data_IF_815140910608
#
_entry.id   IF_815140910608
#
_cell.length_a   1.000
_cell.length_b   1.000
_cell.length_c   1.000
_cell.angle_alpha   90.00
_cell.angle_beta   90.00
_cell.angle_gamma   90.00
#
_symmetry.space_group_name_H-M   'P 1'
#
loop_
_entity.id
_entity.type
_entity.pdbx_description
1 polymer ?
#
# COMPACT_ATOMS: atom_id res chain seq x y z
N UNK A 1 -22.02 -8.16 30.51
CA UNK A 1 -20.85 -9.18 30.02
C UNK A 1 -21.31 -10.08 28.58
N UNK A 2 -21.46 -9.27 27.61
CA UNK A 2 -22.10 -9.65 26.55
C UNK A 2 -20.71 -11.02 25.89
N UNK A 3 -21.58 -11.86 25.85
CA UNK A 3 -20.74 -13.28 25.23
C UNK A 3 -19.99 -13.45 24.37
N UNK A 4 -18.10 -13.88 24.31
CA UNK A 4 -17.47 -13.89 23.35
C UNK A 4 -17.56 -14.57 22.47
N UNK A 5 -19.01 -14.72 21.67
CA UNK A 5 -18.69 -15.58 20.43
C UNK A 5 -19.49 -14.43 18.98
N UNK A 6 -19.40 -13.34 19.26
CA UNK A 6 -19.69 -12.55 17.95
C UNK A 6 -18.93 -12.93 16.81
N UNK A 7 -18.85 -13.39 16.33
CA UNK A 7 -18.45 -14.22 15.05
C UNK A 7 -19.49 -12.66 13.89
N UNK A 8 -18.43 -11.28 13.51
CA UNK A 8 -19.21 -10.75 12.65
C UNK A 8 -19.01 -11.21 11.18
N UNK A 9 -19.89 -11.12 10.63
CA UNK A 9 -19.59 -12.12 9.17
C UNK A 9 -19.28 -10.62 8.01
N UNK A 10 -18.46 -11.39 6.97
CA UNK A 10 -17.69 -11.16 6.40
C UNK A 10 -18.20 -9.76 5.24
N UNK A 11 -18.00 -8.64 5.38
CA UNK A 11 -18.70 -7.58 4.26
C UNK A 11 -18.76 -8.34 2.85
N UNK A 12 -16.79 -8.51 3.12
CA UNK A 12 -16.61 -9.24 1.67
C UNK A 12 -15.25 -9.87 1.85
N UNK A 13 -14.84 -11.20 1.13
CA UNK A 13 -13.47 -11.93 1.25
C UNK A 13 -12.79 -12.03 -0.03
N UNK A 14 -11.64 -11.80 -0.01
CA UNK A 14 -10.94 -11.97 -1.40
C UNK A 14 -9.31 -11.60 -1.08
N UNK A 15 -8.68 -12.46 -2.43
CA UNK A 15 -7.10 -12.16 -1.90
C UNK A 15 -6.59 -12.72 -0.59
N UNK A 16 -7.26 -13.65 -0.13
CA UNK A 16 -6.57 -14.56 1.59
C UNK A 16 -7.15 -12.70 2.53
N UNK A 17 -7.86 -11.84 2.25
CA UNK A 17 -8.24 -11.12 3.20
C UNK A 17 -9.59 -10.91 3.47
N UNK A 18 -9.84 -11.03 4.53
CA UNK A 18 -11.10 -10.92 5.17
C UNK A 18 -11.70 -9.60 5.55
N UNK A 19 -12.78 -8.87 4.67
CA UNK A 19 -13.37 -7.30 5.45
C UNK A 19 -14.35 -7.43 6.56
N UNK A 20 -14.24 -7.26 7.22
CA UNK A 20 -15.31 -7.21 8.83
C UNK A 20 -16.08 -5.72 8.73
N UNK A 21 -16.84 -5.34 9.50
CA UNK A 21 -17.31 -4.18 10.05
C UNK A 21 -18.06 -4.63 11.24
N UNK A 22 -17.28 -4.11 12.33
CA UNK A 22 -17.73 -4.68 13.63
C UNK A 22 -17.97 -2.98 14.87
N UNK A 23 -19.12 -3.41 15.49
CA UNK A 23 -19.27 -1.72 16.50
C UNK A 23 -18.33 -1.39 17.14
N UNK A 24 -17.72 -0.21 17.29
CA UNK A 24 -16.86 0.52 18.18
C UNK A 24 -17.27 1.16 19.09
N UNK A 25 -16.87 1.58 20.30
CA UNK A 25 -17.15 2.43 21.43
C UNK A 25 -17.92 3.62 20.87
N UNK A 26 -17.51 4.83 19.61
CA UNK A 26 -18.29 5.33 18.98
C UNK A 26 -18.67 5.13 17.38
N UNK A 27 -19.34 4.70 16.94
CA UNK A 27 -19.72 4.60 15.56
C UNK A 27 -19.35 2.74 15.28
N UNK A 28 -18.81 2.82 14.31
CA UNK A 28 -18.20 1.35 13.53
C UNK A 28 -16.88 1.38 13.07
N UNK A 29 -16.03 0.55 12.79
CA UNK A 29 -14.76 0.23 12.77
C UNK A 29 -14.74 -0.88 11.29
N UNK A 30 -14.61 -0.39 10.02
CA UNK A 30 -13.65 -1.72 9.22
C UNK A 30 -12.67 -2.40 9.88
N UNK A 31 -12.40 -3.37 9.76
CA UNK A 31 -11.08 -4.10 9.81
C UNK A 31 -11.52 -5.26 8.70
N UNK A 32 -9.84 -5.03 8.29
CA UNK A 32 -9.30 -6.02 7.29
C UNK A 32 -8.49 -7.15 8.27
N UNK A 33 -8.99 -8.11 7.91
CA UNK A 33 -7.94 -9.88 8.15
C UNK A 33 -7.77 -10.67 7.44
N UNK A 34 -6.64 -11.15 7.68
CA UNK A 34 -5.91 -12.04 6.79
C UNK A 34 -7.06 -13.80 7.34
N UNK A 35 -6.19 -14.60 6.81
CA UNK A 35 -7.37 -15.83 6.81
C UNK A 35 -6.92 -16.43 8.43
N UNK A 36 -6.73 -16.02 8.74
CA UNK A 36 -6.02 -16.59 10.08
C UNK A 36 -7.01 -15.92 11.13
N UNK A 37 -7.77 -15.05 10.58
CA UNK A 37 -8.37 -13.98 11.55
C UNK A 37 -7.89 -12.64 12.49
N UNK A 38 -6.80 -12.23 12.25
CA UNK A 38 -6.05 -10.76 12.30
C UNK A 38 -5.71 -10.16 11.88
N UNK A 39 -6.40 -8.71 12.45
CA UNK A 39 -6.94 -7.84 12.00
C UNK A 39 -5.81 -7.20 11.83
N UNK A 40 -4.98 -6.41 10.32
CA UNK A 40 -3.78 -5.90 9.79
C UNK A 40 -4.47 -4.43 9.98
N UNK A 41 -5.95 -3.81 9.19
CA UNK A 41 -5.81 -2.60 8.87
C UNK A 41 -7.16 -2.52 9.78
N UNK A 42 -7.79 -1.45 10.13
CA UNK A 42 -8.86 -0.73 10.94
C UNK A 42 -9.24 0.46 10.66
N UNK A 43 -10.31 0.69 10.52
CA UNK A 43 -11.03 2.29 9.71
C UNK A 43 -11.99 2.82 10.24
N UNK A 44 -11.65 3.79 11.80
CA UNK A 44 -12.85 4.22 12.28
C UNK A 44 -14.35 5.07 11.31
N UNK A 45 -15.38 4.45 11.32
CA UNK A 45 -16.64 5.36 10.68
C UNK A 45 -17.90 5.41 11.75
N UNK A 46 -18.70 6.73 11.51
CA UNK A 46 -19.40 7.23 12.23
C UNK A 46 -20.41 6.32 12.46
N UNK A 47 -21.13 5.80 11.15
CA UNK A 47 -22.32 5.14 11.01
C UNK A 47 -21.92 3.86 9.97
N UNK A 48 -22.89 3.03 10.27
CA UNK A 48 -22.61 1.57 9.47
C UNK A 48 -22.77 1.81 7.71
N UNK A 49 -23.64 2.45 7.12
CA UNK A 49 -23.43 3.09 5.83
C UNK A 49 -22.06 3.81 5.65
N UNK A 50 -21.67 4.59 6.44
CA UNK A 50 -20.38 5.02 6.53
C UNK A 50 -19.01 3.72 5.76
N UNK A 51 -19.09 2.79 7.37
CA UNK A 51 -18.05 1.87 7.20
C UNK A 51 -18.68 0.91 5.72
N UNK A 52 -19.42 0.50 5.41
CA UNK A 52 -20.03 -0.61 4.13
C UNK A 52 -19.04 0.26 3.27
N UNK A 53 -19.63 1.66 2.94
CA UNK A 53 -18.87 2.90 1.53
C UNK A 53 -17.10 2.01 1.72
N UNK A 54 -16.54 1.96 2.77
CA UNK A 54 -15.24 2.07 3.03
C UNK A 54 -14.63 1.13 2.93
N UNK A 55 -15.59 0.27 3.58
CA UNK A 55 -15.28 -1.97 3.12
C UNK A 55 -15.02 -1.87 1.63
N UNK A 56 -16.72 -1.49 0.97
CA UNK A 56 -16.37 -1.55 -0.83
C UNK A 56 -14.92 -1.14 -1.55
N UNK A 57 -14.76 0.18 -1.06
CA UNK A 57 -13.99 1.23 -1.63
C UNK A 57 -12.55 0.52 -1.26
N UNK A 58 -12.46 -0.57 -0.30
CA UNK A 58 -11.06 -1.35 -0.46
C UNK A 58 -11.39 -2.53 -0.98
N UNK A 59 -12.41 -2.95 -1.13
CA UNK A 59 -12.96 -3.89 -2.10
C UNK A 59 -12.40 -3.73 -3.43
N UNK A 60 -12.59 -2.67 -4.14
CA UNK A 60 -12.35 -2.25 -5.68
C UNK A 60 -11.02 -2.02 -5.34
N UNK A 61 -10.49 -1.39 -4.70
CA UNK A 61 -8.61 -1.57 -4.47
C UNK A 61 -8.02 -2.85 -4.64
N UNK A 62 -8.48 -4.12 -3.80
CA UNK A 62 -7.83 -4.88 -4.21
C UNK A 62 -8.71 -5.84 -5.46
N UNK A 63 -9.69 -5.69 -5.61
CA UNK A 63 -10.09 -6.09 -7.08
C UNK A 63 -9.28 -5.97 -8.49
N UNK A 64 -8.76 -4.56 -8.71
CA UNK A 64 -8.01 -4.26 -10.20
C UNK A 64 -7.18 -5.33 -10.57
N UNK A 65 -6.80 -6.43 -10.15
CA UNK A 65 -5.61 -7.78 -10.67
C UNK A 65 -6.55 -9.13 -10.86
N UNK A 66 -7.39 -8.92 -10.95
CA UNK A 66 -7.55 -10.83 -11.09
C UNK A 66 -7.87 -11.05 -12.70
N UNK A 67 -6.91 -12.19 -12.62
CA UNK A 67 -6.51 -13.48 -11.77
C UNK A 67 -5.52 -14.04 -13.11
N UNK A 68 -4.90 -15.09 -12.88
CA UNK A 68 -4.94 -16.27 -11.62
C UNK A 68 -3.46 -16.63 -10.67
N UNK A 69 -3.78 -17.36 -10.00
CA UNK A 69 -2.40 -17.37 -8.82
C UNK A 69 -2.20 -18.91 -8.51
N UNK A 70 -0.86 -19.50 -8.78
CA UNK A 70 -0.32 -20.46 -8.19
C UNK A 70 -0.60 -20.94 -6.70
N UNK A 71 -0.44 -21.84 -6.00
CA UNK A 71 -0.46 -21.72 -4.59
C UNK A 71 0.35 -21.71 -4.12
N UNK A 72 0.50 -20.85 -2.83
CA UNK A 72 1.59 -20.82 -1.48
C UNK A 72 1.81 -19.30 -1.48
N UNK A 73 2.18 -18.64 -1.89
CA UNK A 73 2.64 -17.23 -1.71
C UNK A 73 1.73 -16.05 -2.20
N UNK A 74 1.25 -15.24 -1.18
CA UNK A 74 0.93 -13.39 -1.71
C UNK A 74 1.62 -13.50 -2.51
N UNK A 75 0.78 -12.52 -3.91
CA UNK A 75 1.73 -11.97 -4.84
C UNK A 75 1.92 -10.51 -3.92
N UNK A 76 3.78 -10.40 -4.44
CA UNK A 76 3.89 -8.84 -3.59
C UNK A 76 3.21 -7.58 -4.15
N UNK A 77 3.19 -7.00 -2.79
CA UNK A 77 2.32 -5.51 -3.41
C UNK A 77 3.26 -4.44 -3.09
N UNK A 78 3.01 -3.76 -3.94
CA UNK A 78 3.83 -2.43 -4.37
C UNK A 78 2.79 -0.59 -4.02
N UNK A 79 3.20 -0.21 -2.77
CA UNK A 79 2.67 1.44 -3.03
C UNK A 79 3.33 2.25 -3.95
N UNK A 80 2.15 2.60 -4.69
CA UNK A 80 2.74 3.75 -5.65
C UNK A 80 2.74 5.19 -5.07
N UNK A 81 3.02 6.20 -4.61
CA UNK A 81 3.02 7.60 -4.13
C UNK A 81 3.30 8.52 -5.62
N UNK A 82 2.24 9.24 -5.94
CA UNK A 82 2.23 9.96 -7.54
C UNK A 82 1.07 10.95 -7.51
N UNK A 83 1.28 11.67 -7.70
CA UNK A 83 0.04 12.79 -8.48
C UNK A 83 -0.10 12.83 -9.75
N UNK A 84 0.90 12.99 -10.40
CA UNK A 84 0.60 12.98 -11.95
C UNK A 84 -0.07 11.49 -12.72
N UNK A 85 -1.41 11.86 -12.91
CA UNK A 85 -2.14 10.56 -13.21
C UNK A 85 -1.41 9.62 -14.28
N UNK A 86 -1.12 10.11 -15.05
CA UNK A 86 -0.10 9.29 -16.31
C UNK A 86 1.15 8.67 -16.19
N UNK A 87 1.78 9.49 -14.93
CA UNK A 87 2.79 8.67 -14.29
C UNK A 87 2.45 7.49 -13.08
N UNK A 88 1.81 7.72 -12.70
CA UNK A 88 0.80 6.84 -12.04
C UNK A 88 0.66 5.73 -12.01
N UNK A 89 -0.47 5.60 -13.20
CA UNK A 89 -0.96 4.40 -14.11
C UNK A 89 0.17 3.66 -15.24
N UNK A 90 1.62 4.52 -15.47
CA UNK A 90 2.16 4.17 -16.37
C UNK A 90 3.22 3.08 -15.42
N UNK A 91 3.74 3.48 -14.01
CA UNK A 91 4.28 3.04 -13.08
C UNK A 91 3.50 1.67 -12.63
N UNK A 92 2.49 1.72 -12.40
CA UNK A 92 0.89 0.93 -11.87
C UNK A 92 1.13 -0.18 -12.93
N UNK A 93 0.88 0.04 -14.06
CA UNK A 93 0.94 -1.40 -15.42
C UNK A 93 2.42 -1.43 -15.48
N UNK A 94 3.31 -0.89 -15.38
CA UNK A 94 4.60 -1.72 -15.78
C UNK A 94 4.87 -2.42 -14.11
N UNK A 95 4.63 -2.62 -12.89
CA UNK A 95 4.62 -3.18 -11.72
C UNK A 95 3.20 -4.55 -12.15
N UNK A 96 2.43 -4.36 -12.52
CA UNK A 96 1.35 -5.42 -12.46
C UNK A 96 1.22 -6.36 -13.43
N UNK A 97 2.28 -6.26 -14.82
CA UNK A 97 2.80 -7.15 -15.76
C UNK A 97 3.80 -7.91 -15.36
N UNK A 98 4.98 -7.44 -14.50
CA UNK A 98 5.75 -8.22 -13.62
C UNK A 98 5.19 -9.23 -12.66
N UNK A 99 3.55 -9.01 -11.91
CA UNK A 99 3.12 -9.83 -11.25
C UNK A 99 3.05 -9.08 -9.81
N UNK A 100 3.54 -8.10 -9.55
CA UNK A 100 3.22 -7.02 -8.56
C UNK A 100 1.94 -6.64 -8.20
N UNK A 101 1.53 -7.02 -7.37
CA UNK A 101 0.00 -6.28 -6.90
C UNK A 101 0.36 -4.09 -6.87
N UNK A 102 -0.72 -3.36 -6.99
CA UNK A 102 -0.19 -2.08 -7.09
C UNK A 102 -1.55 -1.37 -6.08
N UNK A 103 -0.99 -0.42 -5.00
CA UNK A 103 -2.07 0.70 -4.97
C UNK A 103 -1.42 1.80 -4.91
N UNK A 104 -2.10 2.78 -5.48
CA UNK A 104 -1.90 4.07 -5.97
C UNK A 104 -2.29 4.97 -4.84
N UNK A 105 -1.91 6.10 -4.45
CA UNK A 105 -1.69 7.05 -3.90
C UNK A 105 -1.53 8.53 -4.14
N UNK A 106 -1.82 9.58 -4.01
CA UNK A 106 -1.64 10.52 -4.93
C UNK A 106 -0.92 11.43 -3.62
N UNK A 107 -0.65 11.33 -2.44
CA UNK A 107 -0.40 12.04 -1.04
C UNK A 107 0.53 11.91 0.16
N UNK A 108 1.20 12.04 0.45
CA UNK A 108 2.25 11.33 0.97
C UNK A 108 2.18 11.10 2.34
N UNK A 109 1.46 12.05 3.36
CA UNK A 109 0.75 11.70 4.22
C UNK A 109 -0.27 10.47 4.25
N UNK A 110 -1.06 10.23 3.72
CA UNK A 110 -2.26 9.32 3.26
C UNK A 110 -1.05 8.14 3.11
N UNK A 111 0.00 8.40 2.19
CA UNK A 111 0.91 7.14 1.89
C UNK A 111 1.86 6.04 3.08
N UNK A 112 2.51 7.31 4.14
CA UNK A 112 2.45 6.97 5.35
C UNK A 112 2.09 6.11 6.37
N UNK A 113 0.29 6.24 6.63
CA UNK A 113 -0.49 5.70 7.34
C UNK A 113 -1.36 4.22 6.14
N UNK A 114 -0.71 4.52 4.97
CA UNK A 114 -1.18 3.33 4.47
C UNK A 114 0.55 2.25 4.88
N UNK A 115 1.26 3.02 4.28
CA UNK A 115 3.01 1.63 4.58
C UNK A 115 2.68 1.08 6.02
N UNK A 116 2.47 2.06 7.27
CA UNK A 116 2.52 1.40 8.61
C UNK A 116 1.53 0.36 8.16
N UNK A 117 -0.02 0.23 8.13
CA UNK A 117 -0.86 -0.59 8.10
C UNK A 117 -1.03 -1.50 7.22
N UNK A 118 -0.35 -1.57 6.13
CA UNK A 118 -0.19 -2.66 4.97
C UNK A 118 0.60 -3.31 4.91
N UNK A 119 2.15 -2.53 4.97
CA UNK A 119 3.50 -2.87 5.37
C UNK A 119 3.96 -4.24 4.04
N UNK A 120 3.84 -2.74 2.70
CA UNK A 120 4.14 -3.39 1.71
C UNK A 120 5.47 -3.86 1.48
N UNK A 121 5.51 -4.61 0.36
CA UNK A 121 6.69 -5.39 -0.50
C UNK A 121 7.95 -4.08 -0.84
N UNK A 122 7.17 -3.23 -1.87
CA UNK A 122 8.03 -2.03 -2.05
C UNK A 122 7.07 -0.66 -2.52
N UNK A 123 8.15 0.63 -2.12
CA UNK A 123 7.58 1.52 -1.98
C UNK A 123 7.78 2.46 -3.06
N UNK A 124 6.97 3.27 -4.31
CA UNK A 124 7.50 4.15 -5.35
C UNK A 124 6.91 5.33 -4.77
N UNK A 125 8.21 6.36 -4.79
CA UNK A 125 7.54 7.77 -4.81
C UNK A 125 8.20 8.73 -5.55
N UNK A 126 7.66 9.58 -5.65
CA UNK A 126 7.78 10.73 -6.52
C UNK A 126 8.31 12.03 -5.22
N UNK A 127 8.77 12.78 -5.51
CA UNK A 127 9.22 14.14 -5.00
C UNK A 127 8.17 15.05 -4.52
N UNK A 128 7.16 15.48 -5.69
CA UNK A 128 6.30 16.78 -6.13
C UNK A 128 5.07 15.62 -5.57
N UNK A 129 5.06 15.85 -4.53
CA UNK A 129 3.36 15.39 -3.85
C UNK A 129 2.55 17.22 -3.57
N UNK A 130 1.29 16.81 -3.54
CA UNK A 130 0.45 18.34 -2.60
C UNK A 130 0.34 18.26 -1.79
N UNK A 131 0.89 17.46 -0.51
CA UNK A 131 1.06 17.72 0.73
C UNK A 131 2.43 17.85 1.10
N UNK A 132 3.04 17.33 1.48
CA UNK A 132 4.77 16.97 1.73
C UNK A 132 5.72 16.58 0.01
N UNK A 133 6.94 16.98 0.58
CA UNK A 133 7.64 16.50 -0.25
C UNK A 133 8.28 14.89 -0.15
N UNK A 134 8.33 14.06 -1.61
CA UNK A 134 8.80 13.04 -1.61
C UNK A 134 9.67 12.55 -0.82
N UNK A 135 10.75 13.44 -0.70
CA UNK A 135 12.16 13.49 0.46
C UNK A 135 11.92 13.37 1.88
N UNK A 136 10.46 14.12 2.01
CA UNK A 136 10.27 13.80 3.60
C UNK A 136 9.34 12.85 3.74
N UNK A 137 8.26 12.19 2.60
CA UNK A 137 7.96 11.19 3.19
C UNK A 137 8.89 9.97 3.10
N UNK A 138 10.28 9.91 2.60
CA UNK A 138 11.14 9.36 2.60
C UNK A 138 11.53 9.06 4.37
N UNK A 139 11.89 10.18 4.67
CA UNK A 139 12.41 9.98 5.85
C UNK A 139 11.49 9.80 7.26
N UNK A 140 9.85 10.17 6.82
CA UNK A 140 9.08 9.53 8.04
C UNK A 140 9.17 7.72 8.03
N UNK A 141 9.51 7.35 6.76
CA UNK A 141 8.75 5.64 6.46
C UNK A 141 10.42 5.50 7.06
N UNK A 142 11.80 5.63 7.19
CA UNK A 142 12.74 5.21 7.81
C UNK A 142 12.41 5.37 9.22
N UNK A 143 11.92 6.68 9.75
CA UNK A 143 11.97 7.01 11.40
C UNK A 143 10.82 5.88 11.85
N UNK A 144 9.89 5.48 10.91
CA UNK A 144 9.04 4.27 11.56
C UNK A 144 9.34 2.96 11.57
N UNK A 145 9.71 2.23 12.88
CA UNK A 145 10.47 0.61 12.96
C UNK A 145 9.45 -0.38 11.93
N UNK A 146 8.17 0.01 11.94
CA UNK A 146 7.27 -0.58 11.14
C UNK A 146 7.04 -0.54 9.01
N UNK A 147 7.67 0.68 9.28
CA UNK A 147 8.07 1.05 7.77
C UNK A 147 9.55 1.02 7.50
N UNK A 148 10.47 1.12 8.35
CA UNK A 148 11.80 1.26 8.20
C UNK A 148 12.81 0.07 7.23
N UNK A 149 12.02 -1.24 7.19
CA UNK A 149 12.26 -2.06 6.23
C UNK A 149 11.98 -2.08 5.03
N UNK A 150 10.88 -1.39 4.69
CA UNK A 150 10.13 -1.54 3.54
C UNK A 150 11.19 -0.82 2.46
N UNK A 151 11.68 -1.41 1.38
CA UNK A 151 12.19 -0.88 0.33
C UNK A 151 11.41 0.24 -0.29
N UNK A 152 12.42 1.24 -0.77
CA UNK A 152 11.91 2.69 -1.26
C UNK A 152 13.16 2.95 -2.34
N UNK A 153 11.73 2.96 -3.88
CA UNK A 153 12.65 3.53 -4.66
C UNK A 153 11.81 4.83 -5.09
N UNK A 154 12.35 5.79 -5.02
CA UNK A 154 12.31 7.44 -5.60
C UNK A 154 12.73 7.26 -7.00
N UNK A 155 11.08 7.83 -7.84
CA UNK A 155 11.62 7.95 -9.42
C UNK A 155 11.06 9.67 -9.46
N UNK A 156 11.58 10.33 -10.04
CA UNK A 156 11.52 12.04 -9.61
C UNK A 156 11.89 12.70 -10.77
N UNK A 157 11.61 13.17 -11.33
CA UNK A 157 12.17 14.99 -12.51
C UNK A 157 13.11 15.56 -11.84
N UNK A 158 13.08 15.63 -10.18
CA UNK A 158 13.58 16.69 -9.45
C UNK A 158 14.99 16.14 -8.38
N UNK A 159 16.07 15.26 -9.44
CA UNK A 159 16.46 14.09 -8.22
C UNK A 159 17.47 14.95 -7.52
N UNK A 160 17.94 15.95 -7.68
CA UNK A 160 19.11 16.96 -6.87
C UNK A 160 18.47 17.77 -6.28
N UNK A 161 17.34 17.95 -6.06
CA UNK A 161 16.07 18.44 -4.57
C UNK A 161 15.74 17.09 -3.73
N UNK A 162 15.33 15.97 -4.50
CA UNK A 162 15.08 15.27 -3.65
C UNK A 162 16.61 14.63 -2.61
N UNK A 163 17.60 14.77 -3.23
CA UNK A 163 18.86 14.66 -2.54
C UNK A 163 18.99 15.61 -1.49
N UNK A 164 19.33 17.15 -2.09
CA UNK A 164 19.46 18.64 -1.24
C UNK A 164 18.73 17.99 -0.22
N UNK A 165 16.95 17.66 0.24
CA UNK A 165 16.52 17.38 1.13
C UNK A 165 15.88 16.29 2.06
N UNK A 166 17.57 15.65 2.20
CA UNK A 166 18.14 14.82 2.35
C UNK A 166 16.97 13.13 2.65
N UNK A 167 16.48 13.05 1.35
CA UNK A 167 15.42 11.44 0.68
C UNK A 167 17.03 10.72 1.07
N UNK A 168 15.91 9.31 1.80
CA UNK A 168 16.93 8.48 2.05
C UNK A 168 15.68 6.76 1.89
N UNK A 169 16.23 7.03 0.48
CA UNK A 169 15.68 5.78 -0.44
C UNK A 169 16.51 4.82 -1.23
N UNK A 170 16.45 3.65 -0.97
CA UNK A 170 17.20 2.34 -1.70
C UNK A 170 17.58 3.14 -2.84
N UNK A 171 17.08 3.44 -3.88
CA UNK A 171 17.31 3.87 -5.05
C UNK A 171 16.45 5.41 -5.24
N UNK A 172 17.41 5.91 -6.04
CA UNK A 172 16.56 7.19 -6.85
C UNK A 172 16.39 7.12 -8.60
N UNK A 173 15.76 6.85 -9.27
CA UNK A 173 15.76 6.74 -10.87
C UNK A 173 15.16 8.32 -11.01
N UNK A 174 15.84 8.76 -12.17
CA UNK A 174 15.59 10.08 -12.89
C UNK A 174 14.29 10.21 -13.53
N UNK A 175 13.20 10.83 -14.06
CA UNK A 175 12.29 10.91 -14.86
C UNK A 175 12.90 11.83 -16.12
N UNK A 176 12.63 11.51 -17.11
CA UNK A 176 11.85 10.11 -17.75
C UNK A 176 12.90 8.79 -17.69
N UNK A 177 12.32 7.97 -17.11
CA UNK A 177 13.36 6.84 -17.12
C UNK A 177 12.70 5.96 -17.57
N UNK A 178 13.71 5.27 -17.84
CA UNK A 178 13.46 3.55 -19.36
C UNK A 178 12.39 2.77 -18.21
N UNK A 179 11.37 2.31 -18.96
CA UNK A 179 10.88 1.18 -18.02
C UNK A 179 11.29 -0.16 -17.91
N UNK A 180 12.14 -0.50 -18.51
CA UNK A 180 13.10 -1.51 -18.47
C UNK A 180 14.08 -1.67 -16.87
N UNK A 181 14.47 -0.17 -16.40
CA UNK A 181 15.06 0.11 -15.63
C UNK A 181 14.53 0.24 -14.67
N UNK A 182 13.11 0.77 -14.46
CA UNK A 182 12.18 0.56 -13.30
C UNK A 182 12.00 -0.62 -12.74
N UNK A 183 11.37 -1.43 -13.78
CA UNK A 183 11.16 -2.98 -13.44
C UNK A 183 12.43 -3.52 -13.00
N UNK A 184 13.58 -3.19 -13.69
CA UNK A 184 14.74 -4.03 -12.99
C UNK A 184 15.15 -3.92 -11.47
N UNK A 185 14.86 -2.51 -11.18
CA UNK A 185 15.18 -1.78 -9.84
C UNK A 185 14.04 -2.37 -9.18
N UNK A 186 12.52 -1.86 -8.82
CA UNK A 186 11.34 -2.74 -8.54
C UNK A 186 11.98 -3.79 -8.23
N UNK A 187 12.43 -5.58 -8.92
CA UNK A 187 12.73 -6.23 -9.01
C UNK A 187 13.78 -6.50 -7.67
N UNK A 188 14.94 -5.81 -7.88
CA UNK A 188 16.12 -5.90 -7.20
C UNK A 188 15.59 -5.50 -5.78
N UNK A 189 14.93 -4.65 -5.21
CA UNK A 189 14.55 -4.20 -4.10
C UNK A 189 13.38 -4.94 -3.44
N UNK A 190 12.23 -5.41 -4.77
CA UNK A 190 11.41 -6.24 -3.81
C UNK A 190 11.85 -7.06 -2.53
N UNK A 191 11.28 -7.18 -1.87
CA UNK A 191 11.10 -8.19 -0.46
C UNK A 191 10.58 -9.16 -1.17
N UNK A 192 11.18 -10.10 0.04
CA UNK A 192 10.61 -11.59 -0.93
C UNK A 192 9.38 -12.05 -0.15
N UNK A 193 8.88 -12.88 -1.27
CA UNK A 193 6.96 -13.17 -0.96
C UNK A 193 6.80 -13.72 0.64
N UNK A 194 6.25 -13.35 1.26
CA UNK A 194 5.85 -13.88 2.86
C UNK A 194 5.27 -15.19 2.83
N UNK A 195 5.84 -15.95 2.71
CA UNK A 195 5.64 -17.13 3.11
C UNK A 195 4.02 -17.20 4.35
N UNK A 196 2.95 -17.25 3.86
CA UNK A 196 1.89 -17.89 5.05
C UNK A 196 2.43 -19.39 5.69
N UNK A 197 2.92 -19.67 6.62
CA UNK A 197 2.88 -20.60 7.91
C UNK A 197 1.55 -21.31 7.64
#
# INVERSE_FOLDING_TARGET
>A
MASLDETWQPVWQQAGVVCVVVPASFGFEVELRNTQGVAFLRKAAATNEAARNEAEYLRLLLEADQLPAGAGELKPFALVVEDDIDNCEAFAEALKAVGIRVLRVNRGVEAARLAKALSPDLIIVDYRLPDISGAELCRRLRDDPDTEPVPIIAVTGAPDAMRADGCVADAILTKPCRMDTFLAASRLFLRPPRVTD
#
